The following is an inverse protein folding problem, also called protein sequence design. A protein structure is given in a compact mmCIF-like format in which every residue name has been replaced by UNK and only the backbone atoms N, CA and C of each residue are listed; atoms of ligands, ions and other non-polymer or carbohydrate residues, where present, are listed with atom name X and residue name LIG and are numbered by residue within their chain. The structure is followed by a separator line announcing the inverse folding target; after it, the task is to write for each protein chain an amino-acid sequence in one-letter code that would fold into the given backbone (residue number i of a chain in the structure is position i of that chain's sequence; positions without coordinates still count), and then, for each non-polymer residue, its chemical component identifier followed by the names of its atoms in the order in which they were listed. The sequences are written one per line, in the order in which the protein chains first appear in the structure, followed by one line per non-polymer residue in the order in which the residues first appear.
data_IF_327842722962
#
_entry.id   IF_327842722962
#
_cell.length_a   1.000
_cell.length_b   1.000
_cell.length_c   1.000
_cell.angle_alpha   90.00
_cell.angle_beta   90.00
_cell.angle_gamma   90.00
#
_symmetry.space_group_name_H-M   'P 1'
#
loop_
_entity.id
_entity.type
_entity.pdbx_description
1 polymer ?
#
# COMPACT_ATOMS: atom_id res chain seq x y z
N UNK A 1 26.13 12.77 -15.39
CA UNK A 1 26.84 14.00 -15.40
C UNK A 1 27.57 14.83 -15.15
N UNK A 2 28.93 15.48 -15.42
CA UNK A 2 29.60 16.40 -14.21
C UNK A 2 28.12 18.06 -13.83
N UNK A 3 27.39 18.42 -14.92
CA UNK A 3 26.55 19.36 -14.96
C UNK A 3 25.24 19.01 -14.12
N UNK A 4 25.03 17.65 -13.73
CA UNK A 4 23.50 17.38 -13.55
C UNK A 4 24.30 15.92 -12.48
N UNK A 5 23.90 16.08 -11.23
CA UNK A 5 24.45 15.23 -10.14
C UNK A 5 23.23 14.61 -10.15
N UNK A 6 23.37 13.59 -9.80
CA UNK A 6 22.61 12.17 -9.32
C UNK A 6 22.76 11.61 -7.92
N UNK A 7 22.04 12.06 -6.75
CA UNK A 7 22.15 11.42 -5.77
C UNK A 7 21.61 9.75 -5.53
N UNK A 8 22.56 9.25 -4.66
CA UNK A 8 22.43 7.79 -4.82
C UNK A 8 22.43 7.35 -3.23
N UNK A 9 21.57 7.00 -2.85
CA UNK A 9 21.10 6.39 -1.86
C UNK A 9 21.13 4.74 -1.37
N UNK A 10 21.38 4.39 0.00
CA UNK A 10 21.01 2.99 0.54
C UNK A 10 20.04 2.41 0.01
N UNK A 11 19.43 1.16 -0.94
CA UNK A 11 18.55 0.92 -0.96
C UNK A 11 18.03 -0.13 0.62
N UNK A 12 16.80 -0.18 0.99
CA UNK A 12 16.65 -0.62 2.39
C UNK A 12 15.50 -1.89 1.96
N UNK A 13 16.33 -2.63 1.92
CA UNK A 13 15.06 -4.01 2.02
C UNK A 13 14.53 -4.54 2.59
N UNK A 14 13.22 -4.80 2.62
CA UNK A 14 11.95 -5.21 3.34
C UNK A 14 11.60 -4.41 4.19
N UNK A 15 11.68 -2.98 4.07
CA UNK A 15 11.21 -2.18 4.90
C UNK A 15 9.72 -1.67 5.13
N UNK A 16 9.64 -1.10 6.22
CA UNK A 16 8.19 -0.94 6.45
C UNK A 16 8.51 0.97 5.87
N UNK A 17 7.40 1.32 5.26
CA UNK A 17 7.30 2.82 4.87
C UNK A 17 5.97 3.22 6.13
N UNK A 18 6.30 4.10 6.27
CA UNK A 18 5.12 4.90 6.94
C UNK A 18 5.38 6.44 6.71
N UNK A 19 4.37 7.25 6.73
CA UNK A 19 3.79 8.43 6.31
C UNK A 19 3.32 9.32 7.67
N UNK A 20 3.63 10.05 7.71
CA UNK A 20 3.52 11.41 8.62
C UNK A 20 2.73 12.56 8.08
N UNK A 21 1.51 12.87 8.60
CA UNK A 21 0.74 14.47 8.68
C UNK A 21 0.71 14.89 9.77
N UNK A 22 1.73 16.16 9.88
CA UNK A 22 1.53 17.01 11.39
C UNK A 22 1.26 18.33 10.41
N UNK A 23 0.98 18.76 12.08
CA UNK A 23 1.15 20.18 12.31
C UNK A 23 1.95 20.69 13.11
N UNK A 24 2.73 22.14 12.72
CA UNK A 24 3.51 22.37 13.65
C UNK A 24 3.70 24.05 13.71
N UNK A 25 3.25 24.65 14.46
CA UNK A 25 3.03 26.09 14.89
C UNK A 25 4.55 27.04 15.35
N UNK A 26 5.41 25.99 15.37
CA UNK A 26 7.36 26.63 15.71
C UNK A 26 7.33 26.52 17.25
N UNK A 27 6.56 26.01 18.10
CA UNK A 27 6.17 25.80 19.30
C UNK A 27 5.90 24.31 19.67
N UNK A 28 5.06 23.86 19.29
CA UNK A 28 3.99 22.70 19.01
C UNK A 28 3.89 22.19 18.27
N UNK A 29 4.03 20.70 18.18
CA UNK A 29 3.87 19.38 16.99
C UNK A 29 2.43 18.87 17.56
N UNK A 30 1.20 18.90 16.78
CA UNK A 30 0.34 18.41 16.45
C UNK A 30 0.47 17.09 15.45
N UNK A 31 0.75 15.67 16.01
CA UNK A 31 0.69 14.52 14.79
C UNK A 31 -0.87 14.51 14.23
N UNK A 32 -1.13 14.64 13.29
CA UNK A 32 -2.29 14.41 12.21
C UNK A 32 -2.55 12.74 12.60
N UNK A 33 -1.78 12.07 12.08
CA UNK A 33 -1.65 10.78 11.46
C UNK A 33 -0.56 10.18 11.07
N UNK A 34 0.00 8.70 11.60
CA UNK A 34 0.86 7.76 11.69
C UNK A 34 0.33 6.71 10.94
N UNK A 35 0.96 6.84 9.58
CA UNK A 35 -0.16 5.85 8.44
C UNK A 35 1.24 4.52 8.25
N UNK A 36 0.85 3.27 8.39
CA UNK A 36 1.62 2.32 7.55
C UNK A 36 1.66 2.04 6.05
N UNK A 37 2.21 1.88 5.08
CA UNK A 37 2.09 1.38 3.93
C UNK A 37 1.67 -0.09 3.79
N UNK A 38 1.10 -0.53 3.02
CA UNK A 38 0.18 -2.27 2.65
C UNK A 38 1.60 -2.05 1.59
N UNK A 39 1.77 -1.72 0.36
CA UNK A 39 2.71 -1.73 -0.24
C UNK A 39 4.43 -2.16 -0.09
N UNK A 40 5.01 -2.33 -0.53
CA UNK A 40 6.41 -2.64 -0.03
C UNK A 40 7.43 -1.53 -0.69
N UNK A 41 8.14 -1.38 0.58
CA UNK A 41 8.91 0.47 0.22
C UNK A 41 9.65 0.22 -1.22
N UNK A 42 9.28 1.72 -1.33
CA UNK A 42 10.31 2.52 -2.37
C UNK A 42 8.94 2.40 -3.79
N UNK A 43 7.75 2.16 -3.25
CA UNK A 43 6.55 2.83 -4.01
C UNK A 43 6.35 4.19 -3.43
N UNK A 44 5.73 4.76 -4.42
CA UNK A 44 5.06 6.11 -4.32
C UNK A 44 4.00 6.17 -3.79
N UNK A 45 4.14 7.16 -2.16
CA UNK A 45 3.37 6.86 -1.44
C UNK A 45 1.88 7.45 -1.85
N UNK A 46 1.57 8.25 -3.19
CA UNK A 46 0.05 8.44 -3.58
C UNK A 46 -0.07 7.36 -4.34
N UNK A 47 0.44 6.49 -4.50
CA UNK A 47 0.39 5.02 -5.06
C UNK A 47 -0.27 3.98 -4.16
N UNK A 48 0.84 3.98 -2.92
CA UNK A 48 1.03 3.13 -2.32
C UNK A 48 -0.49 3.13 -0.92
N UNK A 49 -1.17 1.94 -1.26
CA UNK A 49 -2.36 1.54 0.10
C UNK A 49 -1.58 2.43 1.53
N UNK A 50 -2.22 2.53 2.18
CA UNK A 50 -2.14 3.30 3.24
C UNK A 50 -3.12 2.80 4.37
N UNK A 51 -2.43 1.96 5.71
CA UNK A 51 -3.53 1.98 6.93
C UNK A 51 -3.72 3.22 8.16
N UNK A 52 -4.55 3.41 9.13
CA UNK A 52 -4.57 4.24 9.92
C UNK A 52 -5.77 3.68 11.15
N UNK A 53 -5.19 3.41 11.99
CA UNK A 53 -3.82 3.59 12.61
C UNK A 53 -2.74 2.71 12.28
N UNK A 54 -1.40 3.07 12.42
CA UNK A 54 -0.51 1.65 12.06
C UNK A 54 -0.98 0.50 12.75
N UNK A 55 -0.23 -0.45 12.08
CA UNK A 55 -0.42 -2.15 12.25
C UNK A 55 0.63 -2.48 13.23
N UNK A 56 1.80 -2.19 12.46
CA UNK A 56 3.28 -3.03 13.06
C UNK A 56 3.80 -2.03 13.66
N UNK A 57 4.08 -0.91 13.84
CA UNK A 57 4.48 -0.02 14.46
C UNK A 57 4.21 -0.03 16.07
N UNK A 58 5.48 0.23 16.73
CA UNK A 58 5.39 -0.04 18.03
C UNK A 58 5.03 0.98 18.84
N UNK A 59 4.84 1.08 20.26
CA UNK A 59 4.38 1.91 20.50
C UNK A 59 5.80 3.00 21.00
N UNK A 60 7.27 2.03 21.24
CA UNK A 60 8.74 2.83 21.13
C UNK A 60 8.86 3.62 19.82
N UNK A 61 8.30 2.71 19.02
CA UNK A 61 8.73 3.54 17.40
C UNK A 61 7.96 4.68 16.97
N UNK A 62 6.54 4.78 17.55
CA UNK A 62 5.88 6.10 17.62
C UNK A 62 6.26 7.07 18.43
N UNK A 63 6.89 7.08 19.57
CA UNK A 63 7.49 7.93 20.32
C UNK A 63 8.78 8.68 19.42
N UNK A 64 9.57 7.69 18.98
CA UNK A 64 10.73 7.58 18.32
C UNK A 64 10.58 8.84 16.74
N UNK A 65 9.03 8.02 16.31
CA UNK A 65 8.29 9.23 14.82
C UNK A 65 7.98 10.13 15.40
N UNK A 66 7.43 10.88 16.44
CA UNK A 66 7.14 11.50 16.77
C UNK A 66 8.24 12.67 17.41
N UNK A 67 9.34 12.78 18.09
CA UNK A 67 10.44 13.36 18.30
C UNK A 67 11.12 13.52 16.98
N UNK A 68 11.57 12.71 16.07
CA UNK A 68 11.82 12.80 14.60
C UNK A 68 11.61 13.83 14.03
N UNK A 69 9.67 14.08 13.95
CA UNK A 69 8.88 14.32 13.53
C UNK A 69 9.00 16.00 13.69
N UNK A 70 9.41 16.13 15.15
CA UNK A 70 9.19 17.79 15.87
C UNK A 70 10.27 18.58 15.73
N UNK A 71 11.79 17.21 15.62
CA UNK A 71 13.03 17.98 15.75
C UNK A 71 13.48 18.16 13.82
N UNK A 72 12.71 17.46 12.88
CA UNK A 72 12.70 17.94 11.92
C UNK A 72 11.62 19.47 11.28
N UNK A 73 10.25 19.19 11.60
CA UNK A 73 9.63 20.33 11.87
C UNK A 73 10.60 21.69 12.41
N UNK A 74 10.56 21.44 13.61
CA UNK A 74 11.68 22.96 14.17
C UNK A 74 12.93 23.28 13.69
N UNK A 75 13.99 21.96 12.95
CA UNK A 75 14.94 22.51 11.83
C UNK A 75 14.48 23.23 10.60
N UNK A 76 13.46 23.16 10.50
CA UNK A 76 13.35 23.41 8.90
C UNK A 76 12.04 24.76 9.33
N UNK A 77 11.75 24.96 9.94
CA UNK A 77 10.61 26.27 10.55
C UNK A 77 9.61 25.88 9.96
N UNK A 78 8.58 24.93 10.10
CA UNK A 78 7.75 24.86 9.27
C UNK A 78 6.17 25.45 10.04
N UNK A 79 5.35 26.04 9.53
CA UNK A 79 4.35 26.79 9.68
C UNK A 79 2.99 26.40 9.30
N UNK A 80 2.71 25.25 9.93
CA UNK A 80 1.50 24.73 9.24
C UNK A 80 1.61 23.46 9.12
N UNK A 81 1.08 22.73 7.88
CA UNK A 81 1.42 21.19 7.48
C UNK A 81 2.95 20.82 7.46
N UNK A 82 3.25 19.44 7.67
CA UNK A 82 4.63 19.04 7.08
C UNK A 82 3.86 17.51 7.21
N UNK A 83 4.73 16.87 6.00
CA UNK A 83 4.22 15.59 5.60
C UNK A 83 6.11 14.96 5.50
N UNK A 84 6.32 13.65 6.39
CA UNK A 84 7.52 13.17 6.33
C UNK A 84 7.17 11.87 6.16
N UNK A 85 8.16 11.34 5.00
CA UNK A 85 8.02 10.11 4.96
C UNK A 85 9.46 9.31 5.93
N UNK A 86 8.67 8.23 6.61
CA UNK A 86 10.10 7.27 7.36
C UNK A 86 9.83 5.76 6.94
N UNK A 87 11.31 4.93 6.86
CA UNK A 87 11.53 3.97 6.79
C UNK A 87 11.72 3.06 7.83
N UNK A 88 10.97 1.73 8.41
CA UNK A 88 11.93 1.06 9.34
C UNK A 88 12.36 -0.31 8.76
N UNK A 89 13.79 -0.61 8.96
CA UNK A 89 14.28 -1.50 8.57
C UNK A 89 15.26 -2.05 9.55
N UNK A 90 15.09 -3.00 9.90
CA UNK A 90 15.70 -3.97 11.02
C UNK A 90 15.54 -3.06 12.79
N UNK A 91 14.50 -2.70 12.78
CA UNK A 91 13.96 -2.03 13.84
C UNK A 91 14.81 -0.81 13.69
N UNK A 92 15.58 -0.26 12.84
CA UNK A 92 15.87 1.27 12.70
C UNK A 92 14.89 2.13 12.20
N UNK A 93 14.66 3.27 12.74
CA UNK A 93 13.97 4.68 11.83
C UNK A 93 15.15 5.10 11.05
N UNK A 94 14.18 5.16 9.53
CA UNK A 94 15.30 6.26 8.65
C UNK A 94 14.11 7.33 8.35
N UNK A 95 15.11 8.59 7.97
CA UNK A 95 14.05 9.45 7.45
C UNK A 95 14.09 9.43 5.91
N UNK A 96 13.15 9.31 5.07
CA UNK A 96 13.47 9.07 3.72
C UNK A 96 12.79 10.45 2.73
N UNK A 97 12.01 11.38 3.73
CA UNK A 97 12.03 12.86 2.69
C UNK A 97 11.38 13.56 4.04
N UNK A 98 11.78 14.78 4.14
CA UNK A 98 10.56 15.74 4.55
C UNK A 98 10.08 16.57 3.59
N UNK A 99 8.94 16.63 3.60
CA UNK A 99 7.90 17.95 2.66
C UNK A 99 7.21 18.91 3.76
N UNK A 100 7.30 20.68 3.45
CA UNK A 100 6.95 21.22 4.52
C UNK A 100 5.78 21.76 3.68
N UNK A 101 5.01 20.88 3.32
CA UNK A 101 3.56 21.69 2.67
C UNK A 101 2.44 20.43 2.48
N UNK A 102 0.95 20.50 2.01
CA UNK A 102 0.21 19.77 2.58
C UNK A 102 0.64 18.69 1.42
N UNK A 103 0.46 17.53 1.94
CA UNK A 103 0.33 15.74 1.46
C UNK A 103 -0.98 15.33 0.90
N UNK A 104 -0.89 14.25 -0.07
CA UNK A 104 -2.36 14.03 -0.63
C UNK A 104 -3.18 13.35 0.56
N UNK A 105 -2.34 12.92 1.65
CA UNK A 105 -2.98 11.90 2.54
C UNK A 105 -3.70 13.20 3.74
N UNK A 106 -3.08 13.97 3.58
CA UNK A 106 -4.24 14.87 4.51
C UNK A 106 -5.63 15.10 4.39
N UNK A 107 -6.16 15.07 3.24
CA UNK A 107 -7.53 14.37 3.32
C UNK A 107 -8.27 13.15 4.03
N UNK A 108 -7.24 12.13 3.90
CA UNK A 108 -7.59 11.17 4.50
C UNK A 108 -7.58 11.15 5.76
N UNK A 109 -6.26 11.65 6.48
CA UNK A 109 -6.02 11.39 7.94
C UNK A 109 -7.27 12.56 8.30
N UNK A 110 -7.29 13.32 8.00
CA UNK A 110 -8.70 14.20 8.24
C UNK A 110 -9.79 13.52 8.54
N UNK A 111 -10.54 12.60 7.50
CA UNK A 111 -11.64 11.86 7.41
C UNK A 111 -11.55 10.44 8.64
N UNK A 112 -10.18 10.06 8.65
CA UNK A 112 -10.23 9.28 9.74
C UNK A 112 -10.09 9.36 11.69
N UNK A 113 -9.42 10.64 11.39
CA UNK A 113 -9.59 10.81 12.67
C UNK A 113 -10.66 11.92 13.31
N UNK A 114 -11.28 12.57 11.82
CA UNK A 114 -12.58 13.77 12.21
C UNK A 114 -11.79 15.23 12.94
N UNK A 115 -10.55 15.48 12.56
CA UNK A 115 -9.60 16.62 12.82
C UNK A 115 -9.74 17.12 10.99
N UNK A 116 -9.71 18.54 11.40
CA UNK A 116 -9.89 19.62 9.41
C UNK A 116 -8.24 19.93 9.56
N UNK A 117 -7.53 18.90 9.39
CA UNK A 117 -5.73 19.52 9.35
C UNK A 117 -5.64 20.72 8.38
N UNK A 118 -6.20 20.61 6.90
CA UNK A 118 -5.78 21.77 6.60
C UNK A 118 -6.55 22.92 6.37
N UNK A 119 -7.55 23.23 7.49
CA UNK A 119 -8.07 24.42 8.01
C UNK A 119 -7.22 24.87 8.90
N UNK A 120 -6.71 23.48 9.62
CA UNK A 120 -5.94 24.14 10.95
C UNK A 120 -4.15 24.77 10.58
N UNK A 121 -4.05 24.03 9.32
CA UNK A 121 -2.86 24.60 8.79
C UNK A 121 -2.68 26.20 8.86
N UNK A 122 -3.77 26.09 7.82
CA UNK A 122 -3.82 27.80 7.43
C UNK A 122 -4.49 28.83 8.32
N UNK A 123 -5.06 28.56 9.72
CA UNK A 123 -4.67 29.31 10.60
C UNK A 123 -3.24 29.52 11.17
N UNK A 124 -2.56 28.18 11.40
CA UNK A 124 -1.00 28.65 11.46
C UNK A 124 -0.79 28.99 10.99
N UNK A 125 -0.68 29.05 9.08
CA UNK A 125 0.37 30.13 8.74
C UNK A 125 0.04 31.31 8.92
N UNK A 126 -1.09 31.89 9.34
CA UNK A 126 -1.57 33.19 9.68
C UNK A 126 -1.54 33.57 10.96
N UNK A 127 -0.85 32.69 12.18
CA UNK A 127 -0.16 32.85 13.11
C UNK A 127 -1.16 32.71 14.53
N UNK A 128 -1.87 31.80 13.91
CA UNK A 128 -2.31 30.74 15.13
C UNK A 128 -1.41 30.35 15.47
N UNK A 129 -1.76 29.55 16.94
CA UNK A 129 -0.75 28.82 17.86
C UNK A 129 -1.92 27.15 17.81
N UNK A 130 -1.53 26.39 17.96
CA UNK A 130 -2.14 25.20 18.21
C UNK A 130 -2.83 25.01 19.72
N UNK A 131 -1.87 25.56 20.43
CA UNK A 131 -2.98 25.83 21.83
C UNK A 131 -4.21 26.92 21.67
N UNK A 132 -3.99 27.96 20.96
CA UNK A 132 -5.77 28.32 20.37
C UNK A 132 -6.45 27.73 19.59
N UNK A 133 -6.19 26.72 18.65
CA UNK A 133 -6.74 26.22 17.73
C UNK A 133 -7.43 25.07 18.88
N UNK A 134 -6.92 24.25 19.96
CA UNK A 134 -7.24 23.36 20.85
C UNK A 134 -8.26 24.53 21.56
N UNK A 135 -8.12 25.81 22.06
CA UNK A 135 -9.59 26.45 22.69
C UNK A 135 -10.17 26.55 21.59
N UNK A 136 -10.39 26.51 20.64
CA UNK A 136 -11.75 26.80 20.28
C UNK A 136 -12.01 25.64 19.10
N UNK A 137 -11.78 24.59 19.50
CA UNK A 137 -11.61 22.76 19.57
C UNK A 137 -11.96 22.44 18.50
N UNK A 138 -10.92 23.46 17.55
CA UNK A 138 -10.68 23.09 15.98
C UNK A 138 -9.53 21.43 16.27
N UNK A 139 -8.67 21.66 17.45
CA UNK A 139 -8.21 20.21 17.68
C UNK A 139 -8.76 20.07 18.89
N UNK A 140 -8.40 18.71 19.15
CA UNK A 140 -8.23 18.10 20.46
C UNK A 140 -7.95 18.75 21.32
N UNK A 141 -8.28 18.84 23.00
CA UNK A 141 -7.89 19.75 23.88
C UNK A 141 -6.50 19.32 24.45
N UNK A 142 -6.41 17.75 24.36
CA UNK A 142 -4.84 17.35 25.03
C UNK A 142 -4.61 16.24 23.56
N UNK A 143 -3.47 15.95 23.07
CA UNK A 143 -2.68 15.00 22.24
C UNK A 143 -2.53 14.96 20.67
N UNK A 144 -2.76 13.84 20.00
CA UNK A 144 -2.66 13.89 18.95
C UNK A 144 -3.99 13.69 18.42
N UNK A 145 -3.96 13.38 16.74
CA UNK A 145 -4.89 12.50 15.77
C UNK A 145 -5.18 11.22 16.02
N UNK A 146 -6.73 10.98 17.10
CA UNK A 146 -7.09 9.59 17.12
C UNK A 146 -8.17 8.98 15.97
N UNK A 147 -7.46 8.15 15.11
CA UNK A 147 -8.38 7.27 14.10
C UNK A 147 -9.70 6.78 14.91
N UNK A 148 -10.83 6.65 14.53
CA UNK A 148 -12.31 6.08 14.96
C UNK A 148 -12.68 5.66 14.95
N UNK A 149 -11.36 4.26 14.25
CA UNK A 149 -11.67 2.61 13.86
C UNK A 149 -10.50 2.67 12.60
N UNK A 150 -10.18 1.56 12.12
CA UNK A 150 -8.98 1.27 11.42
C UNK A 150 -9.93 1.81 9.84
N UNK A 151 -8.83 2.51 9.41
CA UNK A 151 -9.02 3.73 7.83
C UNK A 151 -8.31 2.81 6.96
N UNK A 152 -8.29 2.42 5.88
CA UNK A 152 -7.45 2.05 4.84
C UNK A 152 -7.13 3.42 3.55
N UNK A 153 -6.65 3.24 3.23
CA UNK A 153 -6.38 4.95 1.88
C UNK A 153 -6.20 3.43 0.86
N UNK A 154 -6.82 3.85 -0.18
CA UNK A 154 -6.62 3.04 -1.62
C UNK A 154 -6.19 3.95 -2.59
N UNK A 155 -5.28 3.84 -3.47
CA UNK A 155 -4.78 4.78 -4.58
C UNK A 155 -5.87 4.81 -5.94
N UNK A 156 -6.79 5.38 -6.65
CA UNK A 156 -7.24 4.87 -8.03
C UNK A 156 -5.91 4.91 -9.23
N UNK A 157 -5.93 3.78 -9.72
CA UNK A 157 -4.73 3.43 -10.81
C UNK A 157 -5.49 3.16 -11.94
N UNK A 158 -5.76 4.69 -12.95
CA UNK A 158 -6.61 4.11 -14.46
C UNK A 158 -5.77 3.68 -14.79
N UNK A 159 -5.49 2.61 -14.89
CA UNK A 159 -4.16 1.41 -16.03
C UNK A 159 -4.96 1.46 -17.49
N UNK A 160 -6.39 1.66 -17.74
CA UNK A 160 -6.80 2.13 -19.13
C UNK A 160 -6.62 2.82 -19.73
N UNK A 161 -6.09 3.70 -18.86
CA UNK A 161 -5.56 5.07 -20.01
C UNK A 161 -4.02 5.01 -20.26
N UNK A 162 -3.08 4.09 -19.22
CA UNK A 162 -1.85 3.72 -19.50
C UNK A 162 -1.66 2.74 -20.67
N UNK A 163 -1.62 3.01 -21.73
CA UNK A 163 -1.60 2.09 -22.84
C UNK A 163 -0.06 2.83 -23.81
N UNK A 164 0.70 1.48 -23.93
CA UNK A 164 1.69 1.22 -25.05
C UNK A 164 1.10 1.97 -26.21
N UNK A 165 2.01 2.85 -27.28
CA UNK A 165 1.77 2.87 -28.36
C UNK A 165 1.45 1.61 -29.42
N UNK A 166 2.02 0.67 -29.03
CA UNK A 166 1.73 -1.16 -29.88
C UNK A 166 0.22 -1.55 -29.22
N UNK A 167 -0.66 -0.66 -27.89
CA UNK A 167 -1.65 -1.56 -27.42
C UNK A 167 -1.26 -2.35 -26.33
N UNK A 168 -0.50 -3.08 -26.24
CA UNK A 168 -0.32 -3.56 -24.96
C UNK A 168 -0.64 -2.71 -23.73
N UNK A 169 -0.63 -3.40 -22.34
CA UNK A 169 -0.84 -2.81 -21.14
C UNK A 169 0.44 -2.63 -20.79
N UNK A 170 0.58 -1.81 -19.56
CA UNK A 170 1.48 -1.04 -18.59
C UNK A 170 1.96 -2.74 -17.68
N UNK A 171 2.65 -2.53 -16.97
CA UNK A 171 3.01 -3.36 -16.01
C UNK A 171 2.28 -2.38 -14.97
N UNK A 172 1.18 -3.39 -13.58
CA UNK A 172 0.70 -3.05 -12.18
C UNK A 172 1.66 -3.00 -11.54
N UNK A 173 2.87 -3.14 -11.52
CA UNK A 173 4.33 -3.35 -10.19
C UNK A 173 4.17 -1.43 -9.91
N UNK A 174 3.80 -1.12 -9.27
CA UNK A 174 4.02 0.67 -8.56
C UNK A 174 5.53 0.04 -8.57
N UNK A 175 6.35 1.42 -8.56
CA UNK A 175 7.57 2.16 -8.55
C UNK A 175 7.26 3.65 -7.73
N UNK A 176 8.94 4.00 -8.34
CA UNK A 176 9.08 5.35 -7.14
C UNK A 176 8.22 6.45 -8.01
N UNK A 177 7.80 6.53 -8.93
CA UNK A 177 6.87 7.40 -10.22
C UNK A 177 5.43 7.39 -9.98
N UNK A 178 4.81 8.48 -9.58
CA UNK A 178 3.46 8.31 -9.06
C UNK A 178 2.30 8.05 -10.59
N UNK A 179 1.60 7.24 -10.00
CA UNK A 179 0.19 7.10 -11.38
C UNK A 179 -0.69 7.24 -11.04
N UNK A 180 -1.22 7.55 -9.95
CA UNK A 180 -2.53 7.44 -9.35
C UNK A 180 -3.31 8.86 -9.40
N UNK A 181 -4.30 9.03 -10.00
CA UNK A 181 -5.06 10.16 -10.01
C UNK A 181 -6.14 10.67 -9.17
N UNK A 182 -6.48 9.48 -8.10
CA UNK A 182 -6.90 10.16 -6.99
C UNK A 182 -7.25 9.00 -6.19
N UNK A 183 -7.56 8.80 -4.66
CA UNK A 183 -7.44 7.85 -4.01
C UNK A 183 -9.37 7.82 -3.34
N UNK A 184 -10.09 6.57 -2.64
CA UNK A 184 -10.81 6.21 -1.79
C UNK A 184 -9.92 5.66 -0.74
N UNK A 185 -11.34 5.77 0.42
CA UNK A 185 -11.02 5.30 1.65
C UNK A 185 -12.03 3.96 2.27
N UNK A 186 -11.67 3.33 2.40
CA UNK A 186 -12.22 2.58 3.80
C UNK A 186 -12.60 2.37 4.96
N UNK A 187 -12.91 2.46 5.72
CA UNK A 187 -13.56 2.29 7.01
C UNK A 187 -14.05 1.10 7.93
N UNK A 188 -13.49 0.45 8.78
CA UNK A 188 -13.93 -0.90 9.89
C UNK A 188 -13.83 -0.59 10.86
N UNK A 189 -14.27 -1.63 11.83
CA UNK A 189 -13.66 -2.19 13.18
C UNK A 189 -12.55 -3.29 13.15
N UNK A 190 -11.98 -3.62 11.55
CA UNK A 190 -11.14 -4.70 11.35
C UNK A 190 -10.63 -4.32 9.69
N UNK A 191 -9.26 -4.59 10.28
CA UNK A 191 -8.14 -4.09 8.54
C UNK A 191 -8.63 -5.17 7.56
N UNK A 192 -9.22 -5.84 7.48
CA UNK A 192 -9.51 -6.65 6.63
C UNK A 192 -11.01 -6.18 5.68
N UNK A 193 -11.71 -5.65 6.56
CA UNK A 193 -12.82 -5.28 6.31
C UNK A 193 -12.82 -3.62 5.96
N UNK A 194 -11.74 -2.79 6.32
CA UNK A 194 -11.58 -1.67 5.62
C UNK A 194 -10.99 -1.79 4.34
N UNK A 195 -10.19 -3.00 4.26
CA UNK A 195 -9.22 -3.04 3.11
C UNK A 195 -9.86 -3.19 2.33
N UNK A 196 -10.87 -4.36 2.34
CA UNK A 196 -12.04 -4.87 1.48
C UNK A 196 -12.52 -3.49 0.84
N UNK A 197 -13.38 -2.81 1.78
CA UNK A 197 -14.21 -1.45 0.90
C UNK A 197 -13.21 -0.60 0.51
N UNK A 198 -11.94 -0.22 0.54
CA UNK A 198 -11.38 0.43 -0.33
C UNK A 198 -11.04 -0.87 -1.22
N UNK A 199 -10.33 -1.36 -1.49
CA UNK A 199 -10.52 -2.23 -3.00
C UNK A 199 -11.84 -2.21 -3.53
N UNK A 200 -12.97 -2.27 -3.22
CA UNK A 200 -14.13 -2.49 -3.57
C UNK A 200 -14.23 -0.99 -4.57
N UNK A 201 -14.08 0.20 -3.26
CA UNK A 201 -14.28 1.65 -4.16
C UNK A 201 -13.27 1.67 -5.13
N UNK A 202 -12.27 1.29 -5.30
CA UNK A 202 -10.70 1.61 -6.09
C UNK A 202 -10.81 1.12 -7.88
N UNK A 203 -11.17 -0.49 -7.13
CA UNK A 203 -11.42 -1.47 -8.33
C UNK A 203 -12.61 -2.14 -8.42
N UNK A 204 -13.48 -1.95 -7.69
CA UNK A 204 -14.95 -2.66 -8.07
C UNK A 204 -14.59 -3.89 -7.37
N UNK A 205 -16.47 -4.54 -7.21
CA UNK A 205 -16.33 -5.91 -5.88
C UNK A 205 -15.52 -6.92 -6.42
N UNK A 206 -14.69 -7.69 -5.04
CA UNK A 206 -14.27 -8.20 -4.84
C UNK A 206 -14.93 -9.64 -5.69
N UNK A 207 -14.19 -10.87 -5.87
CA UNK A 207 -15.57 -12.04 -6.20
C UNK A 207 -15.49 -12.42 -4.64
N UNK A 208 -17.08 -13.27 -4.83
CA UNK A 208 -17.33 -14.00 -3.77
C UNK A 208 -17.19 -15.55 -3.58
N UNK A 209 -16.89 -15.88 -4.56
CA UNK A 209 -16.78 -17.41 -5.11
C UNK A 209 -15.48 -17.30 -6.60
N UNK A 210 -15.04 -18.62 -7.12
CA UNK A 210 -14.68 -18.35 -8.19
C UNK A 210 -12.95 -19.29 -7.99
N UNK A 211 -12.39 -19.21 -9.09
CA UNK A 211 -10.49 -19.29 -8.94
C UNK A 211 -9.90 -18.11 -8.37
N UNK A 212 -8.84 -18.40 -7.93
CA UNK A 212 -7.70 -17.73 -7.00
C UNK A 212 -6.78 -18.06 -7.79
N UNK A 213 -5.92 -17.54 -8.65
CA UNK A 213 -4.71 -17.53 -8.92
C UNK A 213 -3.35 -17.36 -7.87
N UNK A 214 -2.67 -17.91 -7.15
CA UNK A 214 -1.68 -17.90 -5.90
C UNK A 214 -0.20 -17.61 -7.04
N UNK A 215 0.68 -16.79 -6.76
CA UNK A 215 1.84 -17.21 -7.05
C UNK A 215 2.79 -16.25 -6.40
N UNK A 216 3.83 -17.05 -5.15
CA UNK A 216 4.07 -15.92 -3.95
C UNK A 216 5.80 -16.44 -3.93
N UNK A 217 6.39 -14.99 -4.00
CA UNK A 217 7.98 -15.21 -3.50
C UNK A 217 8.38 -16.20 -2.52
N UNK A 218 9.66 -16.59 -2.34
CA UNK A 218 9.89 -17.96 -1.33
C UNK A 218 9.96 -17.02 -0.07
N UNK A 219 10.52 -15.65 0.16
CA UNK A 219 10.31 -14.87 1.14
C UNK A 219 8.54 -15.03 2.13
N UNK A 220 7.81 -15.31 1.14
CA UNK A 220 7.05 -14.55 1.63
C UNK A 220 5.68 -16.18 1.22
N UNK A 221 5.55 -17.12 1.44
CA UNK A 221 5.36 -18.53 0.93
C UNK A 221 5.01 -18.77 2.70
N UNK A 222 5.40 -18.23 3.83
CA UNK A 222 4.98 -18.43 5.14
C UNK A 222 4.01 -18.29 5.52
N UNK A 223 4.08 -16.67 4.70
CA UNK A 223 2.73 -15.46 5.64
C UNK A 223 1.18 -15.99 4.87
N UNK A 224 1.64 -16.56 3.53
CA UNK A 224 0.27 -16.89 2.21
C UNK A 224 -0.52 -18.24 2.97
N UNK A 225 0.02 -19.21 4.05
CA UNK A 225 -0.38 -20.00 4.49
C UNK A 225 -2.08 -19.91 5.09
N UNK A 226 -1.80 -18.99 6.20
CA UNK A 226 -3.49 -18.94 6.59
C UNK A 226 -4.17 -18.20 5.51
N UNK A 227 -3.80 -17.00 4.89
CA UNK A 227 -5.01 -16.17 4.07
C UNK A 227 -5.38 -17.76 2.53
N UNK A 228 -4.45 -18.32 2.45
CA UNK A 228 -4.45 -19.28 1.72
C UNK A 228 -5.55 -20.57 1.66
N UNK A 229 -5.61 -21.06 3.14
CA UNK A 229 -6.49 -21.88 3.65
C UNK A 229 -7.85 -20.88 3.63
N UNK A 230 -7.59 -19.97 4.03
CA UNK A 230 -9.07 -18.66 4.35
C UNK A 230 -9.82 -18.95 2.95
N UNK A 231 -9.34 -18.89 1.99
CA UNK A 231 -9.94 -18.60 0.29
C UNK A 231 -10.47 -20.06 0.40
N UNK A 232 -9.26 -21.40 0.67
CA UNK A 232 -9.52 -22.75 0.91
C UNK A 232 -11.35 -23.12 1.45
N UNK A 233 -11.62 -22.56 2.69
CA UNK A 233 -12.50 -22.65 3.47
C UNK A 233 -13.68 -21.83 3.16
N UNK A 234 -13.64 -20.53 2.35
CA UNK A 234 -14.47 -19.84 1.58
C UNK A 234 -15.03 -20.77 0.36
N UNK A 235 -14.34 -21.88 -0.40
CA UNK A 235 -14.92 -22.36 -1.23
C UNK A 235 -14.47 -21.87 -2.44
N UNK A 236 -13.34 -21.18 -2.93
CA UNK A 236 -12.69 -20.99 -3.60
C UNK A 236 -11.47 -22.12 -3.90
N UNK A 237 -11.74 -21.88 -5.50
CA UNK A 237 -10.47 -22.66 -6.49
C UNK A 237 -9.34 -22.52 -6.57
N UNK A 238 -8.52 -22.90 -5.54
CA UNK A 238 -7.03 -22.51 -5.64
C UNK A 238 -6.04 -23.15 -6.70
N UNK A 239 -5.78 -22.08 -7.70
CA UNK A 239 -4.09 -22.86 -8.35
C UNK A 239 -3.43 -21.82 -8.58
N UNK A 240 -1.87 -22.48 -8.67
CA UNK A 240 -0.62 -21.69 -8.39
C UNK A 240 0.51 -22.27 -9.15
N UNK A 241 1.35 -21.50 -9.23
CA UNK A 241 2.68 -21.64 -9.90
C UNK A 241 3.38 -23.06 -9.18
N UNK A 242 3.66 -23.58 -9.91
CA UNK A 242 4.52 -25.17 -9.02
C UNK A 242 4.90 -24.77 -7.82
N UNK A 243 5.88 -24.17 -7.39
CA UNK A 243 6.56 -23.83 -6.08
C UNK A 243 5.52 -23.52 -5.33
N UNK A 244 5.01 -22.58 -5.37
CA UNK A 244 3.88 -22.21 -4.79
C UNK A 244 3.07 -23.42 -4.60
N UNK A 245 2.28 -24.06 -5.58
CA UNK A 245 1.39 -25.01 -4.99
C UNK A 245 2.25 -26.24 -3.91
N UNK A 246 3.25 -26.81 -4.37
CA UNK A 246 4.37 -27.51 -3.77
C UNK A 246 4.02 -27.30 -2.20
N UNK A 247 4.06 -26.22 -2.22
CA UNK A 247 4.78 -25.34 -0.80
C UNK A 247 3.13 -25.46 -0.29
N UNK A 248 2.15 -24.90 -0.53
CA UNK A 248 0.68 -24.70 0.17
C UNK A 248 0.38 -26.56 0.10
N UNK A 249 0.75 -27.65 -1.19
CA UNK A 249 0.23 -28.86 -0.53
C UNK A 249 0.71 -29.56 0.62
N UNK A 250 1.99 -29.00 0.82
CA UNK A 250 2.86 -29.64 1.92
C UNK A 250 2.30 -29.08 3.02
N UNK A 251 1.36 -27.88 3.29
CA UNK A 251 0.58 -27.42 4.49
C UNK A 251 -1.00 -27.91 4.40
N UNK A 252 -1.19 -28.67 3.93
CA UNK A 252 -2.49 -29.41 3.81
C UNK A 252 -3.65 -28.53 2.94
N UNK A 253 -3.39 -27.42 2.24
CA UNK A 253 -4.08 -26.63 1.25
C UNK A 253 -3.93 -27.03 -0.09
N UNK A 254 -4.88 -27.51 0.19
CA UNK A 254 -5.21 -28.65 -1.52
C UNK A 254 -5.20 -27.47 -3.11
N UNK A 255 -4.31 -27.60 -3.70
CA UNK A 255 -3.83 -26.36 -5.22
C UNK A 255 -3.64 -27.17 -6.32
N UNK A 256 -4.54 -26.76 -7.58
CA UNK A 256 -4.07 -27.15 -8.81
C UNK A 256 -2.71 -26.44 -9.58
N UNK A 257 -1.99 -27.19 -10.03
CA UNK A 257 -0.29 -26.20 -10.23
C UNK A 257 -0.85 -25.86 -11.77
N UNK A 258 -0.30 -24.53 -11.87
CA UNK A 258 -1.19 -24.13 -13.40
C UNK A 258 0.65 -23.85 -13.81
N UNK A 259 0.92 -24.07 -15.64
CA UNK A 259 2.20 -23.37 -16.62
C UNK A 259 2.21 -22.18 -16.40
N UNK A 260 3.46 -21.84 -15.83
CA UNK A 260 4.13 -20.17 -16.73
C UNK A 260 3.71 -20.10 -17.56
N UNK A 261 3.73 -18.83 -18.36
CA UNK A 261 3.56 -18.16 -19.34
C UNK A 261 4.68 -18.63 -20.11
N UNK A 262 6.11 -18.61 -19.71
CA UNK A 262 7.18 -18.93 -20.31
C UNK A 262 7.51 -20.59 -20.54
N UNK A 263 6.51 -21.50 -20.10
CA UNK A 263 6.76 -22.94 -20.44
C UNK A 263 5.49 -22.64 -21.63
N UNK A 264 4.85 -22.23 -21.84
CA UNK A 264 3.71 -22.15 -22.69
C UNK A 264 3.00 -23.15 -22.81
N UNK A 265 2.12 -23.34 -23.76
CA UNK A 265 0.83 -24.61 -24.00
C UNK A 265 1.58 -25.80 -23.57
N UNK A 266 0.68 -26.73 -22.98
CA UNK A 266 1.09 -28.18 -22.56
C UNK A 266 0.95 -28.78 -23.54
N UNK A 267 1.29 -30.16 -23.93
CA UNK A 267 1.39 -30.87 -24.78
C UNK A 267 -0.21 -31.97 -24.76
N UNK A 268 -0.93 -31.35 -23.91
CA UNK A 268 -2.07 -31.90 -24.00
C UNK A 268 -3.35 -30.75 -24.08
N UNK A 269 -2.64 -29.73 -24.48
CA UNK A 269 -3.39 -28.99 -24.28
C UNK A 269 -3.82 -27.50 -22.96
N UNK A 270 -2.87 -28.39 -22.11
CA UNK A 270 -3.00 -26.99 -20.74
C UNK A 270 -2.41 -26.03 -20.78
N UNK A 271 -3.25 -25.09 -20.26
CA UNK A 271 -3.04 -23.70 -20.62
C UNK A 271 -2.30 -23.12 -19.89
N UNK A 272 -1.45 -21.69 -19.84
CA UNK A 272 -0.74 -21.41 -18.89
C UNK A 272 -1.57 -19.93 -18.36
N UNK A 273 -1.39 -19.49 -17.77
CA UNK A 273 -1.70 -18.85 -16.57
C UNK A 273 -2.34 -18.12 -17.26
N UNK A 274 -1.47 -16.96 -17.98
CA UNK A 274 -1.97 -15.89 -18.85
C UNK A 274 -3.36 -16.26 -19.63
N UNK A 275 -2.80 -17.66 -20.62
CA UNK A 275 -3.81 -18.03 -21.80
C UNK A 275 -5.34 -17.79 -20.33
N UNK A 276 -5.23 -18.20 -19.39
CA UNK A 276 -6.72 -18.80 -18.50
C UNK A 276 -6.88 -17.10 -18.24
N UNK A 277 -6.09 -16.37 -17.58
CA UNK A 277 -6.50 -14.91 -17.16
C UNK A 277 -7.01 -14.51 -18.48
N UNK A 278 -6.42 -14.45 -20.09
CA UNK A 278 -7.26 -14.15 -21.40
C UNK A 278 -8.71 -15.02 -21.93
N UNK A 279 -8.63 -15.99 -20.86
CA UNK A 279 -10.20 -17.27 -21.35
C UNK A 279 -10.94 -16.45 -20.03
N UNK A 280 -10.60 -15.47 -18.88
CA UNK A 280 -11.87 -15.50 -18.21
C UNK A 280 -11.99 -16.79 -17.18
N UNK A 281 -10.69 -17.73 -17.22
CA UNK A 281 -11.39 -18.77 -16.61
C UNK A 281 -10.72 -18.33 -14.78
N UNK A 282 -9.94 -16.96 -14.24
CA UNK A 282 -9.46 -16.47 -13.38
C UNK A 282 -10.37 -15.32 -12.94
N UNK A 283 -10.94 -15.18 -11.05
CA UNK A 283 -11.60 -14.66 -10.60
C UNK A 283 -10.68 -13.69 -9.69
N UNK A 284 -9.93 -13.97 -9.35
CA UNK A 284 -8.52 -13.29 -8.07
C UNK A 284 -7.59 -13.66 -8.41
N UNK A 285 -6.46 -12.61 -8.02
CA UNK A 285 -4.74 -12.93 -8.57
C UNK A 285 -3.98 -12.30 -7.56
N UNK A 286 -3.26 -13.81 -6.78
CA UNK A 286 -2.28 -13.06 -5.82
C UNK A 286 -0.51 -13.36 -6.52
N UNK A 287 -0.22 -12.36 -6.18
CA UNK A 287 1.39 -11.96 -7.11
C UNK A 287 2.25 -11.53 -6.60
N UNK A 288 2.87 -12.32 -5.33
CA UNK A 288 4.25 -10.98 -4.70
C UNK A 288 4.76 -11.00 -5.19
N UNK A 289 5.81 -10.20 -5.57
CA UNK A 289 6.60 -9.85 -6.72
C UNK A 289 8.13 -10.47 -6.37
N UNK A 290 8.74 -10.83 -6.77
CA UNK A 290 10.71 -11.05 -6.51
C UNK A 290 10.97 -10.02 -7.10
N UNK A 291 11.55 -8.95 -6.33
CA UNK A 291 12.50 -8.31 -6.78
C UNK A 291 12.15 -6.87 -7.85
N UNK A 292 13.13 -5.99 -8.21
CA UNK A 292 12.36 -4.85 -9.44
C UNK A 292 12.78 -5.68 -10.81
N UNK A 293 12.10 -5.56 -11.88
CA UNK A 293 12.22 -5.36 -12.85
C UNK A 293 11.35 -6.58 -13.47
N UNK A 294 11.52 -6.37 -14.66
CA UNK A 294 10.58 -7.46 -15.61
C UNK A 294 11.16 -8.65 -15.83
N UNK A 295 10.88 -9.19 -15.16
CA UNK A 295 10.93 -10.85 -14.71
C UNK A 295 9.22 -11.51 -15.71
N UNK A 296 10.05 -11.92 -16.83
CA UNK A 296 8.48 -12.14 -17.92
C UNK A 296 7.53 -12.67 -17.57
N UNK A 297 7.47 -13.53 -16.89
CA UNK A 297 6.22 -14.36 -16.12
C UNK A 297 5.19 -13.15 -15.39
N UNK A 298 6.05 -13.35 -14.22
CA UNK A 298 5.52 -11.67 -13.35
C UNK A 298 4.90 -10.35 -14.26
N UNK A 299 5.57 -10.16 -14.87
CA UNK A 299 4.94 -8.85 -15.57
C UNK A 299 3.97 -9.74 -16.74
N UNK A 300 3.88 -10.53 -17.52
CA UNK A 300 2.52 -10.89 -18.15
C UNK A 300 1.42 -11.02 -17.45
N UNK A 301 1.74 -12.02 -15.84
CA UNK A 301 0.48 -12.16 -15.33
C UNK A 301 -0.32 -10.87 -14.93
N UNK A 302 0.34 -9.63 -14.90
CA UNK A 302 -0.13 -8.77 -13.62
C UNK A 302 -0.56 -7.67 -15.04
N UNK A 303 0.10 -7.52 -16.61
CA UNK A 303 -0.90 -7.21 -17.18
C UNK A 303 -2.06 -7.39 -17.90
N UNK A 304 -2.15 -9.42 -18.11
CA UNK A 304 -3.42 -9.56 -18.71
C UNK A 304 -4.19 -9.49 -17.13
N UNK A 305 -3.93 -9.64 -16.05
CA UNK A 305 -4.53 -9.13 -14.88
C UNK A 305 -5.48 -7.51 -15.05
N UNK A 306 -4.72 -6.67 -15.73
CA UNK A 306 -5.26 -5.43 -16.04
C UNK A 306 -6.20 -5.16 -16.87
N UNK A 307 -5.17 -5.67 -18.20
CA UNK A 307 -6.11 -6.23 -18.94
C UNK A 307 -7.53 -6.34 -19.07
N UNK A 308 -7.82 -7.10 -18.30
CA UNK A 308 -9.16 -8.24 -18.05
C UNK A 308 -9.86 -7.46 -16.97
N UNK A 309 -9.44 -6.68 -15.93
CA UNK A 309 -9.93 -5.70 -14.89
C UNK A 309 -10.11 -7.21 -14.11
N UNK A 310 -9.24 -7.99 -13.85
CA UNK A 310 -8.82 -9.31 -12.54
C UNK A 310 -8.26 -8.43 -11.63
N UNK A 311 -9.11 -8.54 -10.37
CA UNK A 311 -8.81 -7.84 -8.99
C UNK A 311 -7.04 -8.32 -8.94
N UNK A 312 -6.27 -7.72 -8.49
CA UNK A 312 -4.75 -8.16 -8.18
C UNK A 312 -4.62 -7.92 -6.67
N UNK A 313 -3.97 -8.73 -6.03
CA UNK A 313 -3.60 -8.06 -4.52
C UNK A 313 -1.85 -8.71 -4.67
N UNK A 314 -0.98 -7.64 -5.03
CA UNK A 314 0.62 -7.77 -5.06
C UNK A 314 1.49 -7.65 -3.57
N UNK A 315 0.71 -8.22 -2.57
CA UNK A 315 1.06 -8.15 -0.79
C UNK A 315 1.16 -8.92 0.12
N UNK A 316 1.42 -9.40 0.54
CA UNK A 316 1.16 -10.37 1.97
C UNK A 316 0.31 -9.35 2.66
N UNK A 317 -0.24 -8.44 3.05
CA UNK A 317 -0.63 -7.23 3.98
C UNK A 317 -2.00 -7.86 3.34
N UNK A 318 -2.17 -7.44 1.98
CA UNK A 318 -3.21 -7.27 1.39
C UNK A 318 -3.89 -8.49 1.24
N UNK A 319 -2.96 -9.79 0.72
CA UNK A 319 -3.37 -11.25 0.32
C UNK A 319 -4.12 -11.54 2.83
N UNK A 320 -3.75 -10.76 3.15
CA UNK A 320 -4.13 -11.65 4.47
C UNK A 320 -5.36 -10.87 5.32
N UNK A 321 -5.49 -9.83 4.36
CA UNK A 321 -6.41 -8.64 4.87
C UNK A 321 -8.07 -9.26 4.62
#
# INVERSE_FOLDING_TARGET
TPDHPVLVDRFLDSAIEIDVDALFDGEELFLGGVMEHIEEAGIHSGDSACVLPSMTVTAAQLVEIRQATEKIARGVDVRGLINIQFAIADKILYVLEANPRASRTVPFVSKATGVPLAKAAARISVGSTIAELRAVKLLPATGDGIAKGISVKEAVLPWNRFRRADGRGVDAVLGPEMRSTGEVMGIASSFGAAYAKSQISSFGPLPKTGTVFISLADKDKSSGIAPAKGLALLGFHLIATDGTSSFLREHGIETVPVRKNSQGTGPMGEKTIVEMLNAGDIDLVINTPVGRGTRADGWAIRTASVQRSIPIITTTAGFSA
#
